data_IF_474645951319
#
_entry.id   IF_474645951319
#
_cell.length_a   1.000
_cell.length_b   1.000
_cell.length_c   1.000
_cell.angle_alpha   90.00
_cell.angle_beta   90.00
_cell.angle_gamma   90.00
#
_symmetry.space_group_name_H-M   'P 1'
#
loop_
_entity.id
_entity.type
_entity.pdbx_description
1 polymer ?
#
# COMPACT_ATOMS: atom_id res chain seq x y z
N UNK A 1 4.74 7.99 22.77
CA UNK A 1 5.39 8.80 21.43
C UNK A 1 4.63 8.00 20.29
N UNK A 2 4.14 9.07 19.55
CA UNK A 2 3.38 8.71 18.35
C UNK A 2 2.95 9.79 17.32
N UNK A 3 2.72 9.47 16.14
CA UNK A 3 2.41 10.88 15.00
C UNK A 3 1.06 11.45 15.48
N UNK A 4 0.23 11.60 16.21
CA UNK A 4 -0.70 12.04 16.25
C UNK A 4 -0.36 12.64 17.44
N UNK A 5 0.25 12.03 18.66
CA UNK A 5 0.85 12.58 19.98
C UNK A 5 2.00 13.92 19.54
N UNK A 6 2.50 13.79 18.04
CA UNK A 6 3.41 14.85 17.94
C UNK A 6 2.60 16.43 17.13
N UNK A 7 1.28 15.91 16.69
CA UNK A 7 0.49 16.85 16.38
C UNK A 7 0.41 16.73 14.85
N UNK A 8 0.10 15.34 14.22
CA UNK A 8 -0.25 15.27 13.05
C UNK A 8 -1.23 14.81 13.05
N UNK A 9 -2.22 15.82 11.75
CA UNK A 9 -3.15 16.14 11.53
C UNK A 9 -3.47 16.45 10.32
N UNK A 10 -4.97 15.78 9.74
CA UNK A 10 -5.68 16.30 8.62
C UNK A 10 -5.06 15.23 7.23
N UNK A 11 -4.97 13.88 7.80
CA UNK A 11 -4.15 13.03 7.14
C UNK A 11 -5.51 12.48 6.37
N UNK A 12 -5.06 12.53 5.07
CA UNK A 12 -6.72 12.23 4.01
C UNK A 12 -6.04 10.36 3.49
N UNK A 13 -4.71 10.10 3.37
CA UNK A 13 -4.41 8.77 2.51
C UNK A 13 -3.22 8.27 3.33
N UNK A 14 -3.40 7.17 4.38
CA UNK A 14 -2.46 6.33 4.67
C UNK A 14 -2.05 5.06 4.09
N UNK A 15 -0.91 4.99 3.41
CA UNK A 15 -0.22 3.94 2.39
C UNK A 15 0.68 2.86 3.16
N UNK A 16 -0.02 1.84 3.07
CA UNK A 16 0.80 0.50 3.92
C UNK A 16 0.60 -0.84 3.34
N UNK A 17 1.50 -2.16 3.57
CA UNK A 17 1.75 -3.11 2.93
C UNK A 17 -0.18 -4.09 3.33
N UNK A 18 -0.91 -3.27 3.97
CA UNK A 18 -2.40 -4.20 4.05
C UNK A 18 -2.33 -4.78 5.35
N UNK A 19 -1.31 -4.63 6.28
CA UNK A 19 -1.29 -5.79 7.44
C UNK A 19 -2.99 -5.51 8.30
N UNK A 20 -3.41 -6.10 8.51
CA UNK A 20 -4.81 -6.05 9.13
C UNK A 20 -5.06 -4.79 10.62
N UNK A 21 -3.81 -4.70 11.32
CA UNK A 21 -3.40 -4.09 12.42
C UNK A 21 -2.90 -2.59 12.18
N UNK A 22 -2.71 -2.38 10.93
CA UNK A 22 -2.47 -1.18 10.29
C UNK A 22 -3.80 -0.40 9.98
N UNK A 23 -4.55 -1.21 9.18
CA UNK A 23 -5.64 -0.70 8.59
C UNK A 23 -6.64 -0.47 9.89
N UNK A 24 -6.73 -1.77 10.83
CA UNK A 24 -7.74 -1.45 11.47
C UNK A 24 -7.48 0.41 12.28
N UNK A 25 -6.47 0.47 13.04
CA UNK A 25 -5.69 1.15 13.66
C UNK A 25 -5.90 3.05 12.37
N UNK A 26 -5.38 2.91 11.05
CA UNK A 26 -6.00 3.92 10.67
C UNK A 26 -7.59 4.22 10.61
N UNK A 27 -8.39 3.23 10.27
CA UNK A 27 -10.00 3.59 10.63
C UNK A 27 -10.15 3.69 12.06
N UNK A 28 -9.58 3.42 12.80
CA UNK A 28 -9.99 3.88 14.34
C UNK A 28 -9.38 5.36 14.62
N UNK A 29 -8.52 5.68 14.14
CA UNK A 29 -7.55 6.74 14.74
C UNK A 29 -7.41 7.61 13.68
N UNK A 30 -7.66 7.53 12.80
CA UNK A 30 -7.96 8.38 11.24
C UNK A 30 -9.23 8.09 10.09
N UNK A 31 -10.42 8.40 10.93
CA UNK A 31 -10.83 7.65 10.17
C UNK A 31 -11.74 8.79 9.10
N UNK A 32 -11.24 10.00 8.85
CA UNK A 32 -11.07 10.85 7.33
C UNK A 32 -10.29 10.17 6.65
N UNK A 33 -8.77 9.79 6.74
CA UNK A 33 -8.64 9.25 5.42
C UNK A 33 -8.57 7.54 5.33
N UNK A 34 -8.32 7.86 4.02
CA UNK A 34 -8.84 6.65 3.25
C UNK A 34 -7.39 5.74 3.48
N UNK A 35 -7.78 4.70 2.95
CA UNK A 35 -6.56 3.48 3.29
C UNK A 35 -6.48 2.59 1.40
N UNK A 36 -5.01 2.71 1.53
CA UNK A 36 -4.39 2.38 0.00
C UNK A 36 -3.21 1.20 0.24
N UNK A 37 -3.09 0.01 -0.26
CA UNK A 37 -2.35 -0.95 -0.35
C UNK A 37 -1.01 -0.13 -1.19
N UNK A 38 0.46 -0.09 -0.86
CA UNK A 38 1.44 0.38 -0.98
C UNK A 38 1.73 -0.68 -2.32
N UNK A 39 1.92 0.07 -3.60
CA UNK A 39 2.00 -0.91 -4.67
C UNK A 39 3.49 -1.29 -5.11
N UNK A 40 4.29 -0.76 -4.48
CA UNK A 40 5.56 -1.15 -4.17
C UNK A 40 5.70 -2.35 -3.39
N UNK A 41 5.04 -2.49 -1.98
CA UNK A 41 5.22 -3.16 -1.70
C UNK A 41 4.39 -5.01 -2.18
N UNK A 42 2.96 -4.42 -2.70
CA UNK A 42 2.33 -5.15 -3.81
C UNK A 42 3.37 -6.15 -4.57
N UNK A 43 3.74 -5.38 -5.72
CA UNK A 43 4.71 -5.46 -6.66
C UNK A 43 5.58 -6.77 -5.94
N UNK A 44 6.26 -6.38 -4.74
CA UNK A 44 7.36 -6.83 -4.33
C UNK A 44 7.14 -8.35 -3.97
N UNK A 45 5.91 -8.63 -3.24
CA UNK A 45 4.96 -9.56 -2.59
C UNK A 45 4.54 -10.46 -4.03
N UNK A 46 4.47 -9.68 -4.60
CA UNK A 46 4.03 -10.77 -5.98
C UNK A 46 5.01 -11.20 -6.90
N UNK A 47 6.55 -10.58 -7.09
CA UNK A 47 7.53 -10.99 -7.58
C UNK A 47 8.14 -11.72 -6.56
N UNK A 48 8.26 -11.92 -5.45
CA UNK A 48 8.77 -13.27 -4.29
C UNK A 48 7.82 -14.63 -4.51
N UNK A 49 6.80 -14.65 -5.80
CA UNK A 49 6.40 -15.61 -6.01
C UNK A 49 6.26 -16.13 -7.20
N UNK A 50 6.66 -15.31 -7.81
CA UNK A 50 6.35 -15.01 -9.44
C UNK A 50 8.24 -16.38 -9.65
N UNK A 51 8.01 -17.40 -10.78
CA UNK A 51 8.63 -18.28 -11.07
C UNK A 51 10.22 -16.97 -11.89
N UNK A 52 11.51 -17.25 -11.35
CA UNK A 52 12.44 -16.23 -11.99
C UNK A 52 12.62 -15.90 -13.18
N UNK A 53 12.24 -16.79 -14.55
CA UNK A 53 12.00 -17.08 -15.46
C UNK A 53 10.66 -15.62 -16.25
N UNK A 54 9.91 -15.46 -15.02
CA UNK A 54 8.51 -14.79 -15.42
C UNK A 54 8.78 -13.14 -14.61
N UNK A 55 9.76 -12.77 -14.18
CA UNK A 55 9.43 -11.87 -13.01
C UNK A 55 9.67 -10.63 -13.37
N UNK A 56 10.51 -10.62 -14.80
CA UNK A 56 10.27 -9.26 -15.95
C UNK A 56 8.60 -9.44 -16.60
N UNK A 57 8.19 -9.76 -16.98
CA UNK A 57 6.92 -10.06 -17.79
C UNK A 57 5.49 -9.92 -16.80
N UNK A 58 5.94 -10.37 -15.44
CA UNK A 58 5.02 -10.04 -14.43
C UNK A 58 5.21 -8.80 -13.96
N UNK A 59 6.19 -8.05 -13.08
CA UNK A 59 6.25 -6.77 -13.02
C UNK A 59 5.76 -5.72 -14.18
N UNK A 60 6.43 -6.01 -15.51
CA UNK A 60 5.50 -5.51 -16.56
C UNK A 60 4.72 -5.13 -16.58
N UNK A 61 3.46 -6.54 -16.81
CA UNK A 61 1.70 -6.68 -16.75
C UNK A 61 1.69 -5.87 -15.39
N UNK A 62 2.24 -5.85 -14.00
CA UNK A 62 1.74 -4.97 -13.04
C UNK A 62 1.52 -3.54 -12.84
N UNK A 63 2.66 -2.92 -13.68
CA UNK A 63 2.85 -1.86 -13.94
C UNK A 63 2.18 -1.32 -15.20
N UNK A 64 2.05 -2.09 -15.73
CA UNK A 64 0.39 -1.67 -16.57
C UNK A 64 -0.95 -1.37 -15.99
N UNK A 65 -1.24 -2.45 -15.02
CA UNK A 65 -2.48 -2.26 -14.48
C UNK A 65 -2.56 -1.21 -13.55
N UNK A 66 -1.44 -0.58 -13.19
CA UNK A 66 -1.26 0.96 -12.26
C UNK A 66 -0.96 1.91 -12.47
N UNK A 67 -0.69 1.16 -14.00
CA UNK A 67 -0.76 2.92 -14.52
C UNK A 67 -2.09 3.14 -15.74
N UNK A 68 -3.25 2.55 -15.44
CA UNK A 68 -4.26 2.82 -16.46
C UNK A 68 -4.93 3.94 -15.57
N UNK A 69 -5.25 5.00 -16.26
CA UNK A 69 -6.37 5.81 -15.80
C UNK A 69 -7.63 5.48 -15.20
N UNK A 70 -7.89 5.81 -14.51
CA UNK A 70 -9.60 5.93 -13.62
C UNK A 70 -10.28 6.46 -14.13
#
# INVERSE_FOLDING_TARGET
TGMLARGLKGVRLAVGDRCAGLVAAVNELLPEARYQRCMVHFERNVLAKVNPGNRQWAADALKAVFSMES
#
